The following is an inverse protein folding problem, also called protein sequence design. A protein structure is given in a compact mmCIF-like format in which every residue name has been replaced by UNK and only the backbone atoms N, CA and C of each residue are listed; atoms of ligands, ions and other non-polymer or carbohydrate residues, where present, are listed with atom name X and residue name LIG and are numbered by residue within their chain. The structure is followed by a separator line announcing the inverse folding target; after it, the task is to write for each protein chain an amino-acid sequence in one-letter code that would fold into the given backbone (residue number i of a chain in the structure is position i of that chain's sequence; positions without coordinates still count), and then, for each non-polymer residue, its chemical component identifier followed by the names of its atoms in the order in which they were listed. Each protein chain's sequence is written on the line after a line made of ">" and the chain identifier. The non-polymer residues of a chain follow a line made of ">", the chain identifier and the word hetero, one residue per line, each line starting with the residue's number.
data_IF_353217839722
#
_entry.id   IF_353217839722
#
_cell.length_a   1.000
_cell.length_b   1.000
_cell.length_c   1.000
_cell.angle_alpha   90.00
_cell.angle_beta   90.00
_cell.angle_gamma   90.00
#
_symmetry.space_group_name_H-M   'P 1'
#
loop_
_entity.id
_entity.type
_entity.pdbx_description
1 polymer ?
#
# COMPACT_ATOMS: atom_id res chain seq x y z
N UNK A 1 62.62 4.20 12.73
CA UNK A 1 62.03 3.56 13.60
C UNK A 1 62.46 1.61 13.92
N UNK A 2 62.39 0.92 13.07
CA UNK A 2 62.87 -0.09 12.11
C UNK A 2 64.18 -0.59 12.86
N UNK A 3 65.01 0.70 12.74
CA UNK A 3 67.08 0.12 12.89
C UNK A 3 67.56 0.49 14.45
N UNK A 4 66.42 0.99 15.56
CA UNK A 4 66.55 1.26 16.45
C UNK A 4 65.93 0.65 17.78
N UNK A 5 66.51 -0.09 18.52
CA UNK A 5 65.54 -0.86 19.71
C UNK A 5 65.29 0.59 21.05
N UNK A 6 65.07 1.41 20.87
CA UNK A 6 64.63 2.83 21.47
C UNK A 6 63.25 3.18 21.09
N UNK A 7 62.50 3.40 22.27
CA UNK A 7 61.20 4.27 21.87
C UNK A 7 61.84 5.76 21.64
N UNK A 8 60.61 6.34 21.20
CA UNK A 8 60.68 7.91 20.40
C UNK A 8 59.60 8.33 21.57
N UNK A 9 59.88 9.82 21.69
CA UNK A 9 58.49 10.62 21.85
C UNK A 9 58.03 11.49 20.91
N UNK A 10 56.42 12.27 20.25
CA UNK A 10 56.77 12.38 19.41
C UNK A 10 57.27 13.70 18.74
N UNK A 11 57.91 14.97 19.78
CA UNK A 11 58.91 15.45 19.95
C UNK A 11 59.83 15.40 19.19
N UNK A 12 60.70 14.16 19.76
CA UNK A 12 61.94 13.47 18.93
C UNK A 12 61.67 13.24 17.64
N UNK A 13 60.44 12.33 17.00
CA UNK A 13 59.72 12.45 16.06
C UNK A 13 59.90 13.18 14.73
N UNK A 14 59.37 14.37 15.36
CA UNK A 14 59.23 15.83 14.69
C UNK A 14 60.83 16.35 14.32
N UNK A 15 61.57 16.11 15.19
CA UNK A 15 62.92 16.38 15.00
C UNK A 15 63.85 15.17 14.02
N UNK A 16 63.33 14.15 13.90
CA UNK A 16 64.01 13.39 13.33
C UNK A 16 63.42 12.78 12.13
N UNK A 17 62.37 13.22 11.51
CA UNK A 17 60.86 12.57 10.54
C UNK A 17 61.79 13.65 9.36
N UNK A 18 62.36 15.06 9.51
CA UNK A 18 63.13 15.85 8.33
C UNK A 18 64.09 14.98 7.91
N UNK A 19 64.90 14.18 8.99
CA UNK A 19 66.52 13.99 8.45
C UNK A 19 66.26 12.45 7.75
N UNK A 20 64.97 11.87 7.84
CA UNK A 20 64.64 10.56 7.20
C UNK A 20 63.88 11.32 5.76
N UNK A 21 63.46 12.28 5.55
CA UNK A 21 62.58 12.57 4.12
C UNK A 21 61.31 13.01 4.65
N UNK A 22 60.90 12.97 5.74
CA UNK A 22 59.50 13.29 6.01
C UNK A 22 59.54 15.06 6.16
N UNK A 23 58.32 15.13 5.85
CA UNK A 23 58.43 16.60 5.61
C UNK A 23 57.54 17.05 6.94
N UNK A 24 58.55 18.28 7.57
CA UNK A 24 58.19 18.16 9.06
C UNK A 24 56.30 18.78 9.84
N UNK A 25 55.92 19.02 8.59
CA UNK A 25 54.77 19.42 9.29
C UNK A 25 53.51 18.02 8.62
N UNK A 26 54.10 17.41 8.13
CA UNK A 26 53.49 15.89 8.23
C UNK A 26 53.64 14.94 9.18
N UNK A 27 55.04 15.04 9.84
CA UNK A 27 55.77 13.80 10.57
C UNK A 27 54.23 13.14 11.48
N UNK A 28 53.45 13.63 12.19
CA UNK A 28 52.96 13.79 12.94
C UNK A 28 51.44 12.58 12.40
N UNK A 29 51.39 13.29 10.78
CA UNK A 29 50.40 12.08 10.66
C UNK A 29 50.51 10.98 9.78
N UNK A 30 51.83 11.12 9.07
CA UNK A 30 53.04 9.62 8.92
C UNK A 30 53.26 8.40 10.09
N UNK A 31 53.08 9.20 11.52
CA UNK A 31 53.35 7.74 12.85
C UNK A 31 52.46 8.00 13.26
N UNK A 32 50.51 8.67 12.52
CA UNK A 32 49.26 8.09 12.96
C UNK A 32 49.36 7.07 12.55
N UNK A 33 49.30 7.14 10.90
CA UNK A 33 48.99 6.10 9.80
C UNK A 33 50.11 5.26 9.96
N UNK A 34 51.31 4.88 10.47
CA UNK A 34 52.41 4.00 10.92
C UNK A 34 51.39 3.44 11.98
N UNK A 35 51.06 3.83 13.66
CA UNK A 35 50.32 3.52 13.96
C UNK A 35 48.81 2.06 13.55
N UNK A 36 48.16 2.97 12.65
CA UNK A 36 47.06 2.47 12.57
C UNK A 36 47.01 1.15 11.49
N UNK A 37 48.16 1.38 10.82
CA UNK A 37 48.55 0.06 10.45
C UNK A 37 49.36 -1.25 10.98
N UNK A 38 49.21 -0.74 12.51
CA UNK A 38 50.20 -1.69 13.33
C UNK A 38 51.57 -1.70 13.53
N UNK A 39 52.44 -0.89 12.16
CA UNK A 39 53.45 -0.74 11.59
C UNK A 39 54.52 -0.05 13.35
N UNK A 40 54.48 0.80 14.13
CA UNK A 40 54.52 1.20 15.07
C UNK A 40 53.39 0.87 16.23
N UNK A 41 54.24 0.69 17.34
CA UNK A 41 53.09 0.56 18.60
C UNK A 41 53.21 1.87 19.18
N UNK A 42 52.27 2.20 19.75
CA UNK A 42 51.67 3.69 20.67
C UNK A 42 51.66 3.09 21.98
N UNK A 43 52.03 3.59 23.11
CA UNK A 43 51.26 3.84 24.91
C UNK A 43 51.51 4.80 25.07
N UNK A 44 50.95 5.17 26.14
CA UNK A 44 50.62 6.50 27.00
C UNK A 44 51.27 6.45 28.98
N UNK A 45 52.32 6.60 28.75
CA UNK A 45 53.03 6.10 30.46
C UNK A 45 53.18 7.68 31.23
N UNK A 46 52.26 7.83 32.33
CA UNK A 46 52.20 8.71 32.95
C UNK A 46 51.53 10.00 32.09
N UNK A 47 52.05 10.76 32.04
CA UNK A 47 51.89 12.27 31.02
C UNK A 47 52.13 11.96 29.41
N UNK A 48 53.09 11.52 29.18
CA UNK A 48 53.55 11.09 27.94
C UNK A 48 53.14 9.87 26.68
N UNK A 49 53.34 10.15 25.36
CA UNK A 49 52.98 8.97 24.74
C UNK A 49 54.34 8.91 24.11
N UNK A 50 54.46 7.31 23.69
CA UNK A 50 55.68 6.81 23.04
C UNK A 50 55.21 6.11 22.33
N UNK A 51 56.03 6.02 21.40
CA UNK A 51 56.11 5.28 20.07
C UNK A 51 57.47 4.46 19.57
N UNK A 52 57.15 3.61 19.19
CA UNK A 52 58.35 2.07 19.31
C UNK A 52 57.82 1.00 18.06
N UNK A 53 58.64 0.19 17.53
CA UNK A 53 58.72 -0.81 16.63
C UNK A 53 59.67 -2.10 16.84
N UNK A 54 58.86 -3.39 17.25
CA UNK A 54 59.77 -4.49 17.36
C UNK A 54 59.87 -5.36 16.43
N UNK A 55 61.33 -5.51 15.77
CA UNK A 55 61.34 -6.61 14.67
C UNK A 55 60.81 -7.36 14.53
N UNK A 56 60.24 -7.88 15.55
CA UNK A 56 58.97 -9.56 15.80
C UNK A 56 58.06 -8.83 15.92
N UNK A 57 57.16 -7.47 15.35
CA UNK A 57 56.24 -6.94 15.13
C UNK A 57 55.42 -7.76 13.83
N UNK A 58 56.00 -7.34 12.64
CA UNK A 58 55.83 -7.74 11.29
C UNK A 58 55.41 -9.03 11.03
N UNK A 59 56.14 -10.04 11.63
CA UNK A 59 56.23 -11.61 11.76
C UNK A 59 54.55 -12.16 12.16
N UNK A 60 54.43 -11.16 13.52
CA UNK A 60 53.19 -11.40 14.54
C UNK A 60 51.93 -10.48 13.94
N UNK A 61 52.13 -9.81 13.02
CA UNK A 61 51.26 -9.22 12.28
C UNK A 61 50.67 -9.74 11.38
N UNK A 62 51.56 -10.42 10.71
CA UNK A 62 51.32 -11.60 9.43
C UNK A 62 50.74 -12.43 9.61
N UNK A 63 50.94 -13.34 10.88
CA UNK A 63 50.35 -14.70 11.52
C UNK A 63 48.91 -13.87 11.84
N UNK A 64 48.92 -13.15 12.38
CA UNK A 64 47.47 -12.13 12.85
C UNK A 64 46.60 -12.37 12.03
N UNK A 65 47.01 -12.02 10.18
CA UNK A 65 46.31 -11.33 9.26
C UNK A 65 45.92 -12.82 8.85
N UNK A 66 47.14 -13.73 8.84
CA UNK A 66 46.28 -15.27 8.21
C UNK A 66 45.59 -15.86 9.32
N UNK A 67 45.82 -15.81 10.09
CA UNK A 67 44.45 -16.53 11.10
C UNK A 67 43.65 -15.49 11.02
N UNK A 68 43.07 -14.35 10.92
CA UNK A 68 41.97 -13.89 10.93
C UNK A 68 41.46 -14.21 9.31
N UNK A 69 42.02 -14.34 8.52
CA UNK A 69 41.53 -14.42 6.92
C UNK A 69 41.77 -16.00 7.05
N UNK A 70 41.84 -16.75 7.92
CA UNK A 70 41.40 -18.22 8.01
C UNK A 70 40.37 -18.56 8.71
N UNK A 71 39.73 -17.60 9.42
CA UNK A 71 38.74 -17.59 10.29
C UNK A 71 37.23 -17.14 9.53
N UNK A 72 37.77 -16.08 8.49
CA UNK A 72 36.64 -15.33 7.98
C UNK A 72 36.29 -16.41 6.65
N UNK A 73 37.37 -17.07 6.16
CA UNK A 73 37.01 -17.98 4.90
C UNK A 73 35.61 -19.19 5.84
N UNK A 74 36.47 -19.78 6.91
CA UNK A 74 35.90 -20.88 7.71
C UNK A 74 34.79 -20.05 8.25
N UNK A 75 34.35 -19.08 8.57
CA UNK A 75 32.68 -18.56 8.51
C UNK A 75 31.96 -18.10 7.40
N UNK A 76 32.80 -18.11 6.01
CA UNK A 76 32.09 -17.90 4.66
C UNK A 76 31.68 -19.14 3.88
N UNK A 77 32.50 -20.32 4.66
CA UNK A 77 32.56 -22.00 3.81
C UNK A 77 30.72 -22.12 5.01
N UNK A 78 31.01 -22.27 5.89
CA UNK A 78 29.95 -22.41 6.81
C UNK A 78 28.51 -21.79 6.45
N UNK A 79 28.26 -20.45 6.63
CA UNK A 79 27.66 -19.91 5.41
C UNK A 79 26.92 -20.31 4.24
N UNK A 80 27.81 -20.77 3.68
CA UNK A 80 27.69 -20.94 1.93
C UNK A 80 26.78 -22.46 1.93
N UNK A 81 27.65 -23.40 3.10
CA UNK A 81 26.98 -24.42 3.24
C UNK A 81 25.46 -24.43 3.85
N UNK A 82 25.48 -23.72 4.81
CA UNK A 82 23.82 -23.80 5.32
C UNK A 82 23.09 -22.80 4.52
N UNK A 83 23.22 -22.11 3.77
CA UNK A 83 22.61 -21.31 2.30
C UNK A 83 22.10 -22.30 1.60
N UNK A 84 23.07 -23.46 1.46
CA UNK A 84 22.78 -24.66 0.39
C UNK A 84 21.85 -25.56 0.74
N UNK A 85 21.99 -25.78 1.95
CA UNK A 85 21.10 -26.41 2.84
C UNK A 85 19.82 -26.03 3.02
N UNK A 86 19.48 -24.81 3.15
CA UNK A 86 17.89 -24.02 2.90
C UNK A 86 17.60 -24.25 1.91
N UNK A 87 18.41 -23.88 0.82
CA UNK A 87 18.13 -23.68 -1.02
C UNK A 87 17.16 -24.85 -1.03
N UNK A 88 17.92 -26.44 -0.97
CA UNK A 88 17.55 -27.38 -1.14
C UNK A 88 16.44 -27.83 -0.29
N UNK A 89 16.40 -27.87 1.44
CA UNK A 89 14.80 -27.50 1.67
C UNK A 89 13.93 -26.84 1.21
N UNK A 90 14.14 -25.64 0.91
CA UNK A 90 13.14 -25.01 0.14
C UNK A 90 12.96 -25.71 -1.32
N UNK A 91 13.30 -26.29 -2.11
CA UNK A 91 13.46 -26.94 -3.18
C UNK A 91 12.43 -28.39 -2.80
N UNK A 92 12.95 -29.26 -1.67
CA UNK A 92 11.79 -29.98 -1.44
C UNK A 92 10.14 -29.59 -1.20
N UNK A 93 9.35 -29.99 -2.22
CA UNK A 93 8.28 -29.76 -2.17
C UNK A 93 7.98 -28.69 -3.06
N UNK A 94 9.30 -27.85 -3.85
CA UNK A 94 8.68 -26.98 -4.62
C UNK A 94 9.46 -27.36 -5.55
N UNK A 95 9.08 -28.66 -5.81
CA UNK A 95 9.63 -29.13 -7.50
C UNK A 95 9.04 -28.65 -8.26
N UNK A 96 9.46 -27.56 -9.62
CA UNK A 96 8.67 -27.18 -10.81
C UNK A 96 8.53 -27.92 -11.26
N UNK A 97 7.82 -28.87 -10.97
CA UNK A 97 6.61 -29.71 -11.36
C UNK A 97 5.76 -29.27 -12.66
N UNK A 98 5.57 -30.04 -13.97
CA UNK A 98 4.29 -29.27 -14.85
C UNK A 98 3.27 -28.94 -13.68
N UNK A 99 2.76 -30.07 -13.15
CA UNK A 99 1.81 -29.85 -12.15
C UNK A 99 1.55 -28.73 -11.11
N UNK A 100 2.68 -28.42 -10.55
CA UNK A 100 3.05 -27.58 -10.00
C UNK A 100 2.59 -26.08 -10.70
N UNK A 101 3.06 -25.69 -11.85
CA UNK A 101 2.87 -24.78 -12.61
C UNK A 101 1.30 -24.25 -13.34
N UNK A 102 1.22 -25.81 -13.84
CA UNK A 102 -0.09 -26.03 -14.34
C UNK A 102 -1.21 -25.47 -12.90
N UNK A 103 -1.24 -26.43 -11.88
CA UNK A 103 -2.25 -25.82 -10.77
C UNK A 103 -1.94 -24.22 -10.32
N UNK A 104 -0.78 -23.35 -10.50
CA UNK A 104 -0.57 -22.30 -10.12
C UNK A 104 -1.48 -21.26 -11.15
N UNK A 105 -1.56 -21.72 -12.51
CA UNK A 105 -1.96 -21.39 -13.53
C UNK A 105 -3.47 -21.24 -13.69
N UNK A 106 -3.91 -22.76 -13.16
CA UNK A 106 -5.50 -22.83 -13.00
C UNK A 106 -6.25 -22.29 -11.63
N UNK A 107 -5.37 -21.76 -10.57
CA UNK A 107 -5.88 -20.71 -9.44
C UNK A 107 -5.70 -19.39 -10.11
N UNK A 108 -4.49 -19.23 -11.00
CA UNK A 108 -5.29 -17.65 -11.57
C UNK A 108 -5.88 -17.56 -11.65
N UNK A 109 -6.82 -18.44 -12.98
CA UNK A 109 -7.90 -17.93 -13.69
C UNK A 109 -8.77 -17.57 -13.42
N UNK A 110 -9.29 -18.75 -12.14
CA UNK A 110 -10.49 -18.03 -11.14
C UNK A 110 -10.65 -16.84 -10.43
N UNK A 111 -9.49 -16.25 -9.92
CA UNK A 111 -9.32 -15.35 -9.21
C UNK A 111 -9.41 -14.37 -10.32
N UNK A 112 -8.88 -14.33 -11.80
CA UNK A 112 -9.30 -13.23 -12.28
C UNK A 112 -10.62 -13.04 -12.65
N UNK A 113 -11.29 -14.07 -13.19
CA UNK A 113 -12.57 -14.51 -13.28
C UNK A 113 -13.34 -13.68 -12.10
N UNK A 114 -13.32 -14.01 -10.92
CA UNK A 114 -13.91 -13.25 -9.64
C UNK A 114 -14.15 -11.50 -9.82
N UNK A 115 -12.40 -11.30 -9.82
CA UNK A 115 -11.93 -9.89 -10.69
C UNK A 115 -13.07 -8.97 -11.24
N UNK A 116 -13.30 -10.02 -12.05
CA UNK A 116 -14.21 -9.20 -13.09
C UNK A 116 -15.33 -9.63 -13.31
N UNK A 117 -15.97 -10.42 -12.73
CA UNK A 117 -17.54 -10.64 -11.81
C UNK A 117 -17.54 -9.74 -10.86
N UNK A 118 -16.43 -9.40 -10.00
CA UNK A 118 -16.43 -8.45 -9.02
C UNK A 118 -17.21 -6.68 -9.52
N UNK A 119 -16.28 -6.65 -10.79
CA UNK A 119 -16.03 -5.52 -11.09
C UNK A 119 -17.37 -4.93 -11.72
N UNK A 120 -17.86 -5.95 -12.37
CA UNK A 120 -19.15 -5.80 -12.95
C UNK A 120 -20.81 -6.13 -12.39
N UNK A 121 -20.21 -6.56 -11.17
CA UNK A 121 -21.53 -6.19 -10.20
C UNK A 121 -21.61 -4.70 -9.93
N UNK A 122 -20.08 -3.90 -9.28
CA UNK A 122 -20.06 -2.90 -8.99
C UNK A 122 -20.81 -1.71 -9.82
N UNK A 123 -20.75 -2.23 -11.23
CA UNK A 123 -21.86 -1.29 -11.90
C UNK A 123 -23.48 -1.56 -11.86
N UNK A 124 -23.27 -2.53 -11.23
CA UNK A 124 -25.27 -2.67 -11.15
C UNK A 124 -25.45 -2.73 -9.14
N UNK A 125 -24.10 -2.03 -8.26
CA UNK A 125 -24.65 -1.76 -6.84
C UNK A 125 -25.40 -0.78 -7.06
N UNK A 126 -26.22 -0.15 -7.37
CA UNK A 126 -27.35 0.83 -7.74
C UNK A 126 -28.76 0.33 -8.36
N UNK A 127 -28.36 -0.81 -8.70
CA UNK A 127 -30.11 -1.62 -9.38
C UNK A 127 -29.56 -2.62 -8.38
N UNK A 128 -29.61 -2.67 -6.67
CA UNK A 128 -30.26 -3.06 -5.96
C UNK A 128 -31.81 -3.51 -5.90
N UNK A 129 -32.39 -4.86 -5.75
CA UNK A 129 -33.36 -5.33 -5.81
C UNK A 129 -34.42 -4.47 -4.70
N UNK A 130 -33.93 -4.68 -3.45
CA UNK A 130 -34.13 -3.57 -2.44
C UNK A 130 -34.57 -2.27 -2.19
N UNK A 131 -33.54 -2.23 -3.06
CA UNK A 131 -33.85 -0.41 -3.34
C UNK A 131 -34.75 0.36 -4.42
N UNK A 132 -34.79 -0.99 -5.59
CA UNK A 132 -36.18 -0.46 -6.37
C UNK A 132 -37.85 -0.69 -5.79
N UNK A 133 -37.38 -2.14 -4.84
CA UNK A 133 -38.97 -2.28 -4.14
C UNK A 133 -39.11 -1.24 -3.29
N UNK A 134 -38.16 -0.72 -2.21
CA UNK A 134 -38.54 0.40 -1.45
C UNK A 134 -39.16 1.86 -2.24
N UNK A 135 -38.51 2.41 -3.83
CA UNK A 135 -39.13 2.56 -4.25
C UNK A 135 -40.44 2.55 -4.38
N UNK A 136 -40.88 1.44 -5.31
CA UNK A 136 -42.12 1.26 -5.74
C UNK A 136 -43.36 1.39 -4.39
N UNK A 137 -42.72 1.08 -3.22
CA UNK A 137 -43.51 1.61 -2.11
C UNK A 137 -43.58 2.63 -2.22
N UNK A 138 -42.48 3.84 -1.94
CA UNK A 138 -42.98 4.96 -1.22
C UNK A 138 -43.50 6.04 -2.53
N UNK A 139 -43.68 5.43 -3.85
CA UNK A 139 -44.43 5.94 -5.26
C UNK A 139 -45.86 5.36 -4.76
N UNK A 140 -46.31 4.07 -4.67
CA UNK A 140 -47.48 3.90 -4.11
C UNK A 140 -48.18 4.54 -2.67
N UNK A 141 -47.57 4.71 -1.68
CA UNK A 141 -47.90 5.70 -0.52
C UNK A 141 -47.99 7.17 -1.20
N UNK A 142 -46.53 7.66 -1.85
CA UNK A 142 -47.02 8.95 -2.25
C UNK A 142 -48.20 9.43 -2.81
N UNK A 143 -48.70 7.99 -3.79
CA UNK A 143 -49.81 8.18 -5.26
C UNK A 143 -51.19 8.30 -4.02
N UNK A 144 -51.50 7.52 -3.37
CA UNK A 144 -52.11 7.26 -2.32
C UNK A 144 -52.34 8.46 -1.25
N UNK A 145 -51.44 9.04 -0.80
CA UNK A 145 -51.36 10.34 0.11
C UNK A 145 -51.81 11.22 -0.87
N UNK A 146 -51.49 11.46 -1.87
CA UNK A 146 -51.78 12.92 -3.00
C UNK A 146 -53.27 12.60 -3.25
N UNK A 147 -53.70 11.45 -3.77
CA UNK A 147 -54.95 11.39 -3.96
C UNK A 147 -56.07 11.70 -2.73
N UNK A 148 -55.66 11.41 -1.27
CA UNK A 148 -56.22 11.58 -0.05
C UNK A 148 -56.33 13.21 0.06
N UNK A 149 -55.39 13.67 -0.71
CA UNK A 149 -55.30 15.52 -0.55
C UNK A 149 -56.35 16.06 -1.38
N UNK A 150 -56.44 15.37 -2.64
CA UNK A 150 -57.67 15.43 -3.63
C UNK A 150 -58.60 15.24 -3.65
N UNK A 151 -59.38 14.83 -2.59
CA UNK A 151 -60.23 14.18 -2.51
C UNK A 151 -60.56 15.35 -1.02
N UNK A 152 -59.58 15.60 0.36
CA UNK A 152 -60.04 16.78 1.02
C UNK A 152 -60.06 17.80 0.13
N UNK A 153 -59.70 18.31 -0.61
CA UNK A 153 -59.53 19.62 -1.67
C UNK A 153 -60.94 19.51 -2.02
N UNK A 154 -61.37 18.51 -2.68
CA UNK A 154 -62.75 18.68 -3.59
C UNK A 154 -64.19 18.88 -2.10
N UNK A 155 -63.59 17.96 -1.04
CA UNK A 155 -64.81 17.92 -0.12
C UNK A 155 -64.92 19.23 0.32
N UNK A 156 -63.54 19.93 0.92
CA UNK A 156 -63.94 21.10 1.22
C UNK A 156 -64.52 22.48 0.27
N UNK A 157 -63.79 22.39 -1.37
CA UNK A 157 -64.46 23.24 -1.84
C UNK A 157 -66.13 22.61 -2.33
N UNK A 158 -66.85 21.26 -2.00
CA UNK A 158 -67.87 21.14 -1.49
C UNK A 158 -69.18 21.84 -0.76
N UNK A 159 -68.31 21.57 0.62
CA UNK A 159 -68.56 21.98 1.42
C UNK A 159 -69.06 23.70 1.84
N UNK A 160 -67.84 24.02 1.45
CA UNK A 160 -67.83 25.93 1.31
C UNK A 160 -68.85 26.23 0.24
N UNK A 161 -68.88 25.78 -0.62
CA UNK A 161 -69.63 26.44 -1.57
C UNK A 161 -71.53 26.12 -1.01
N UNK A 162 -71.46 25.01 -0.31
CA UNK A 162 -73.01 24.97 -0.09
C UNK A 162 -73.26 25.57 1.30
N UNK A 163 -72.37 25.76 2.32
CA UNK A 163 -72.50 26.77 3.29
C UNK A 163 -72.32 27.89 3.16
N UNK A 164 -71.75 28.62 2.25
CA UNK A 164 -71.23 29.94 1.95
C UNK A 164 -71.40 30.06 0.53
N UNK A 165 -72.90 30.52 -0.08
CA UNK A 165 -73.34 30.58 -1.38
C UNK A 165 -72.74 32.02 -1.78
N UNK A 166 -72.65 33.04 -0.95
CA UNK A 166 -72.23 34.25 -1.14
C UNK A 166 -70.77 34.03 -1.62
N UNK A 167 -69.60 33.61 -1.04
CA UNK A 167 -68.47 33.79 -1.34
C UNK A 167 -67.79 32.23 -2.14
N UNK A 168 -68.69 31.74 -2.98
CA UNK A 168 -68.51 30.74 -3.73
C UNK A 168 -67.43 30.93 -4.69
N UNK A 169 -67.78 32.15 -5.87
CA UNK A 169 -67.13 33.10 -6.63
C UNK A 169 -65.45 33.27 -5.82
N UNK A 170 -65.72 33.43 -4.79
CA UNK A 170 -64.30 34.15 -4.28
C UNK A 170 -63.24 32.92 -4.22
N UNK A 171 -63.72 31.75 -3.53
CA UNK A 171 -63.19 30.39 -3.48
C UNK A 171 -62.64 29.77 -4.08
N UNK A 172 -63.71 29.97 -5.26
CA UNK A 172 -63.25 29.17 -6.79
C UNK A 172 -62.22 29.56 -7.23
N UNK A 173 -62.04 31.36 -7.47
CA UNK A 173 -60.73 32.29 -7.90
C UNK A 173 -59.68 31.93 -6.96
N UNK A 174 -59.88 31.91 -5.78
CA UNK A 174 -58.69 31.17 -4.61
C UNK A 174 -57.60 30.16 -4.93
N UNK A 175 -59.26 29.03 -5.24
CA UNK A 175 -58.38 27.77 -5.92
C UNK A 175 -57.63 27.72 -7.30
N UNK A 176 -58.31 28.72 -8.05
CA UNK A 176 -57.36 28.83 -9.23
C UNK A 176 -56.11 29.71 -9.13
N UNK A 177 -56.08 30.23 -8.62
CA UNK A 177 -54.98 31.16 -8.28
C UNK A 177 -53.72 30.73 -7.73
N UNK A 178 -54.60 29.27 -6.39
CA UNK A 178 -53.33 27.92 -6.17
C UNK A 178 -53.08 27.19 -6.72
N UNK A 179 -53.05 26.72 -7.91
CA UNK A 179 -52.93 25.88 -9.21
C UNK A 179 -53.78 24.97 -9.02
N UNK A 180 -55.41 24.72 -8.53
CA UNK A 180 -55.96 23.90 -8.38
C UNK A 180 -57.06 24.34 -9.39
N UNK A 181 -56.73 24.15 -11.17
CA UNK A 181 -57.23 24.63 -12.46
C UNK A 181 -58.72 23.47 -12.68
N UNK A 182 -59.34 23.66 -13.43
CA UNK A 182 -60.50 22.53 -13.80
C UNK A 182 -59.84 21.61 -14.57
N UNK A 183 -58.42 21.56 -14.83
CA UNK A 183 -57.44 20.27 -15.10
C UNK A 183 -57.40 19.43 -13.49
N UNK A 184 -57.22 19.85 -12.70
CA UNK A 184 -57.01 18.96 -11.45
C UNK A 184 -57.84 17.77 -10.82
N UNK A 185 -57.29 17.10 -11.27
CA UNK A 185 -57.57 15.81 -10.94
C UNK A 185 -56.85 14.43 -10.13
N UNK A 186 -57.25 13.37 -10.17
CA UNK A 186 -56.81 12.10 -9.46
C UNK A 186 -55.69 12.07 -10.28
N UNK A 187 -54.54 11.38 -9.87
CA UNK A 187 -53.41 10.76 -10.24
C UNK A 187 -53.60 9.50 -10.94
N UNK A 188 -53.53 9.28 -12.24
CA UNK A 188 -53.31 7.71 -12.47
C UNK A 188 -51.80 7.32 -12.47
N UNK A 189 -51.98 6.16 -11.44
CA UNK A 189 -50.56 5.56 -12.07
C UNK A 189 -50.68 4.79 -13.48
N UNK A 190 -49.47 5.18 -14.35
CA UNK A 190 -49.55 4.30 -15.73
C UNK A 190 -48.90 2.78 -14.91
N UNK A 191 -49.45 2.00 -15.96
CA UNK A 191 -49.54 0.79 -16.13
C UNK A 191 -48.23 0.13 -16.07
N UNK A 192 -47.86 -0.33 -15.02
CA UNK A 192 -46.18 -0.72 -15.13
C UNK A 192 -45.79 -1.25 -16.65
N UNK A 193 -45.15 -1.05 -17.72
CA UNK A 193 -44.88 -2.10 -18.82
C UNK A 193 -44.36 -3.38 -18.14
N UNK A 194 -44.76 -4.47 -18.40
CA UNK A 194 -43.98 -6.07 -17.87
C UNK A 194 -43.22 -5.83 -18.54
N UNK A 195 -41.97 -6.19 -17.44
CA UNK A 195 -40.33 -6.14 -17.98
C UNK A 195 -39.70 -6.91 -19.00
N UNK A 196 -40.86 -8.04 -19.20
CA UNK A 196 -40.60 -9.27 -20.30
C UNK A 196 -40.65 -8.22 -22.21
N UNK A 197 -40.68 -7.26 -21.98
CA UNK A 197 -40.67 -6.70 -23.49
C UNK A 197 -38.99 -6.37 -23.63
N UNK A 198 -38.37 -6.01 -23.07
CA UNK A 198 -37.11 -5.65 -22.83
C UNK A 198 -35.71 -6.82 -23.01
N UNK A 199 -35.47 -7.23 -24.35
CA UNK A 199 -34.81 -7.96 -24.78
C UNK A 199 -34.05 -9.11 -24.27
N UNK A 200 -34.88 -10.15 -24.74
CA UNK A 200 -34.76 -11.89 -24.76
C UNK A 200 -33.55 -11.81 -26.35
N UNK A 201 -31.98 -12.01 -25.63
CA UNK A 201 -31.29 -12.35 -26.72
C UNK A 201 -31.48 -13.35 -27.52
N UNK A 202 -31.82 -13.03 -28.71
CA UNK A 202 -31.89 -14.31 -29.80
C UNK A 202 -30.70 -15.38 -29.62
N UNK A 203 -30.46 -16.57 -29.15
CA UNK A 203 -29.49 -16.95 -28.87
C UNK A 203 -29.10 -18.02 -29.89
N UNK A 204 -28.55 -17.30 -31.03
CA UNK A 204 -28.09 -18.50 -32.33
C UNK A 204 -27.85 -20.34 -32.05
N UNK A 205 -28.45 -20.64 -32.45
CA UNK A 205 -28.33 -22.09 -32.72
C UNK A 205 -27.33 -22.53 -33.78
N UNK A 206 -26.06 -22.45 -32.77
CA UNK A 206 -25.04 -23.31 -33.56
C UNK A 206 -25.18 -24.99 -33.35
N UNK A 207 -25.79 -25.41 -34.34
CA UNK A 207 -25.47 -26.99 -34.37
C UNK A 207 -24.33 -27.28 -35.08
N UNK A 208 -24.06 -28.65 -34.58
CA UNK A 208 -22.84 -29.33 -34.62
C UNK A 208 -21.93 -29.49 -35.87
#
# INVERSE_FOLDING_TARGET
>A
LYLSAFHFQLKELEKLGPKKGVITRSVKDVVQSLVDDDLVLKDKIGTSVYFWSLPSSTGNQLKNIKDKLGSDLQSSKKRYAELIEQSAGLKKGREESDQAIKTSGQCQTPLTKSDLHQEEMAKYADNDPAAFQAMKEAIDVAHAAANRWTDNIFTLRQWCSKNFPQAAEQLDNLFKELGVTDEFDYLELAPALPLNAIGAPEAEEGTP
#
